data_IF_933053092175
#
_entry.id   IF_933053092175
#
_cell.length_a   1.000
_cell.length_b   1.000
_cell.length_c   1.000
_cell.angle_alpha   90.00
_cell.angle_beta   90.00
_cell.angle_gamma   90.00
#
_symmetry.space_group_name_H-M   'P 1'
#
loop_
_entity.id
_entity.type
_entity.pdbx_description
1 polymer ?
#
# COMPACT_ATOMS: atom_id res chain seq x y z
N UNK A 1 -16.90 14.10 9.04
CA UNK A 1 -16.97 13.33 8.11
C UNK A 1 -15.45 12.18 8.81
N UNK A 2 -15.48 11.29 9.14
CA UNK A 2 -14.23 10.78 9.74
C UNK A 2 -13.51 10.32 8.55
N UNK A 3 -11.90 10.33 9.51
CA UNK A 3 -10.68 10.43 8.49
C UNK A 3 -10.65 9.32 8.25
N UNK A 4 -11.16 8.69 6.59
CA UNK A 4 -11.45 7.25 6.51
C UNK A 4 -9.84 6.75 6.34
N UNK A 5 -8.40 7.82 5.65
CA UNK A 5 -7.25 7.02 5.71
C UNK A 5 -7.00 6.83 7.31
N UNK A 6 -6.92 7.62 8.61
CA UNK A 6 -6.76 6.96 9.52
C UNK A 6 -7.47 5.82 10.07
N UNK A 7 -8.62 5.69 9.67
CA UNK A 7 -9.28 4.61 10.46
C UNK A 7 -8.85 3.47 9.32
N UNK A 8 -8.49 3.37 7.93
CA UNK A 8 -7.89 2.17 7.55
C UNK A 8 -6.53 2.16 7.68
N UNK A 9 -5.73 2.78 7.94
CA UNK A 9 -4.17 3.07 9.18
C UNK A 9 -4.20 2.18 10.26
N UNK A 10 -5.53 2.47 10.82
CA UNK A 10 -5.76 2.16 12.74
C UNK A 10 -5.89 0.61 12.53
N UNK A 11 -7.14 0.24 11.28
CA UNK A 11 -7.36 -1.26 11.27
C UNK A 11 -6.65 -2.19 10.92
N UNK A 12 -5.59 -1.58 9.65
CA UNK A 12 -4.45 -2.35 9.22
C UNK A 12 -3.04 -2.48 10.03
N UNK A 13 -3.14 -1.82 10.97
CA UNK A 13 -2.49 -1.79 12.25
C UNK A 13 -2.73 -2.79 13.50
N UNK A 14 -3.97 -3.23 13.68
CA UNK A 14 -4.91 -3.80 14.65
C UNK A 14 -4.65 -5.30 14.06
N UNK A 15 -4.81 -5.60 12.77
CA UNK A 15 -4.73 -6.73 11.75
C UNK A 15 -3.61 -6.75 11.91
N UNK A 16 -2.39 -6.22 12.01
CA UNK A 16 -1.26 -6.58 11.73
C UNK A 16 -0.28 -7.09 13.26
N UNK A 17 -0.84 -6.53 14.13
CA UNK A 17 -0.51 -6.67 15.81
C UNK A 17 -1.08 -8.12 15.91
N UNK A 18 -1.96 -8.81 15.36
CA UNK A 18 -3.25 -9.98 15.46
C UNK A 18 -2.40 -11.05 14.66
N UNK A 19 -2.19 -10.98 13.28
CA UNK A 19 -1.25 -11.52 12.47
C UNK A 19 -0.29 -11.06 11.97
N UNK A 20 1.02 -10.79 11.90
CA UNK A 20 1.88 -10.43 11.14
C UNK A 20 2.37 -10.94 9.75
N UNK A 21 2.28 -12.09 9.97
CA UNK A 21 2.83 -12.97 8.83
C UNK A 21 1.62 -13.01 7.77
N UNK A 22 0.76 -12.97 7.84
CA UNK A 22 -0.58 -13.23 6.67
C UNK A 22 -0.64 -11.73 6.91
N UNK A 23 -0.40 -10.59 7.38
CA UNK A 23 -0.51 -9.11 6.56
C UNK A 23 0.72 -9.03 6.12
N UNK A 24 1.82 -9.26 6.26
CA UNK A 24 3.36 -8.89 5.06
C UNK A 24 3.02 -9.84 4.01
N UNK A 25 2.27 -11.22 3.62
CA UNK A 25 2.30 -11.91 2.63
C UNK A 25 1.05 -11.13 1.79
N UNK A 26 -0.11 -10.55 2.47
CA UNK A 26 -0.88 -10.00 1.33
C UNK A 26 -0.18 -9.08 1.18
N UNK A 27 0.29 -7.64 1.72
CA UNK A 27 1.04 -6.48 1.33
C UNK A 27 1.71 -7.06 0.04
N UNK A 28 2.48 -8.36 0.03
CA UNK A 28 2.96 -8.81 -0.67
C UNK A 28 2.61 -9.67 -1.91
N UNK A 29 1.68 -9.78 -1.88
CA UNK A 29 0.75 -10.26 -3.16
C UNK A 29 0.54 -9.08 -4.13
N UNK A 30 1.20 -9.39 -5.15
CA UNK A 30 1.04 -8.48 -6.44
C UNK A 30 0.70 -9.58 -7.52
N UNK A 31 -0.44 -9.26 -8.21
CA UNK A 31 -1.50 -10.27 -8.73
C UNK A 31 -0.98 -9.31 -10.28
N UNK A 32 -0.60 -10.08 -11.67
CA UNK A 32 -0.36 -9.53 -12.82
C UNK A 32 -2.25 -9.26 -13.38
N UNK A 33 -2.34 -8.11 -13.74
CA UNK A 33 -3.12 -7.37 -14.56
C UNK A 33 -3.24 -7.24 -15.92
N UNK A 34 -4.56 -6.87 -16.44
CA UNK A 34 -4.85 -6.43 -18.03
C UNK A 34 -4.61 -5.07 -18.14
N UNK A 35 -4.80 -4.83 -18.71
CA UNK A 35 -4.47 -2.90 -19.32
C UNK A 35 -5.81 -2.54 -18.93
N UNK A 36 -7.35 -3.38 -19.22
CA UNK A 36 -8.36 -2.58 -18.87
C UNK A 36 -8.76 -2.10 -17.01
N UNK A 37 -8.00 -3.34 -16.18
CA UNK A 37 -7.88 -2.95 -14.24
C UNK A 37 -6.31 -1.83 -14.20
N UNK A 38 -5.54 -1.79 -15.21
CA UNK A 38 -4.13 -0.96 -14.89
C UNK A 38 -4.86 0.49 -15.68
N UNK A 39 -5.75 0.72 -15.98
CA UNK A 39 -6.40 2.03 -16.63
C UNK A 39 -7.73 2.28 -15.73
N UNK A 40 -8.21 1.73 -14.78
CA UNK A 40 -8.84 1.84 -13.81
C UNK A 40 -9.12 3.01 -13.35
N UNK A 41 -9.91 4.32 -13.19
CA UNK A 41 -9.49 5.31 -12.66
C UNK A 41 -9.13 5.25 -10.73
N UNK A 42 -9.53 4.60 -10.48
CA UNK A 42 -9.29 4.47 -8.92
C UNK A 42 -9.25 3.31 -8.08
N UNK A 43 -7.90 2.20 -9.20
CA UNK A 43 -7.28 1.65 -8.54
C UNK A 43 -6.23 2.16 -8.80
N UNK A 44 -4.83 1.52 -7.96
CA UNK A 44 -3.67 2.33 -8.63
C UNK A 44 -2.99 0.73 -8.51
N UNK A 45 -2.35 1.09 -10.29
CA UNK A 45 -1.76 -0.16 -10.93
C UNK A 45 -0.32 -0.12 -10.96
N UNK A 46 0.48 -0.64 -10.51
CA UNK A 46 2.26 -0.19 -11.49
C UNK A 46 2.83 -1.04 -12.03
N UNK A 47 3.60 -0.33 -13.37
CA UNK A 47 4.08 -1.54 -14.05
C UNK A 47 5.25 -1.69 -13.99
N UNK A 48 5.42 -2.92 -14.00
CA UNK A 48 7.09 -3.32 -13.66
C UNK A 48 7.78 -4.18 -15.44
N UNK A 49 8.34 -3.47 -16.37
CA UNK A 49 8.89 -3.97 -17.38
C UNK A 49 7.54 -3.89 -18.43
N UNK A 50 6.88 -4.99 -18.72
CA UNK A 50 5.50 -4.95 -19.47
C UNK A 50 4.30 -5.50 -18.82
N UNK A 51 4.66 -5.83 -17.46
CA UNK A 51 3.96 -6.46 -16.80
C UNK A 51 3.00 -5.00 -15.91
N UNK A 52 1.59 -5.38 -15.82
CA UNK A 52 0.95 -4.50 -15.02
C UNK A 52 0.76 -5.51 -13.60
N UNK A 53 1.01 -4.92 -12.33
CA UNK A 53 1.02 -5.60 -11.16
C UNK A 53 -0.53 -4.85 -10.19
N UNK A 54 -1.22 -5.26 -9.39
CA UNK A 54 -1.94 -4.69 -8.60
C UNK A 54 -1.62 -5.77 -7.08
N UNK A 55 -2.10 -5.00 -6.32
CA UNK A 55 -1.78 -5.02 -4.76
C UNK A 55 -2.81 -4.60 -4.09
N UNK A 56 -2.66 -4.75 -2.72
CA UNK A 56 -3.73 -4.75 -2.10
C UNK A 56 -3.70 -2.83 -1.53
N UNK A 57 -2.75 -2.75 -1.52
CA UNK A 57 -2.48 -0.90 -1.25
C UNK A 57 -2.83 -0.03 -2.28
N UNK A 58 -2.99 -0.93 -3.75
CA UNK A 58 -3.11 0.09 -4.78
C UNK A 58 -4.41 -0.15 -4.98
N UNK A 59 -5.09 -1.45 -4.46
CA UNK A 59 -6.58 -0.58 -4.70
C UNK A 59 -7.66 -0.15 -3.29
N UNK A 60 -6.58 0.10 -2.21
CA UNK A 60 -6.95 1.20 -1.18
C UNK A 60 -6.65 2.63 -1.29
N UNK A 61 -5.17 2.65 -1.82
CA UNK A 61 -5.29 4.25 -2.53
C UNK A 61 -5.65 4.76 -3.65
N UNK A 62 -6.17 4.00 -3.99
CA UNK A 62 -7.12 4.21 -5.66
C UNK A 62 -8.47 4.94 -5.17
N UNK A 63 -9.22 4.13 -4.13
CA UNK A 63 -10.05 4.53 -3.48
C UNK A 63 -10.45 5.35 -3.12
N UNK A 64 -9.40 5.59 -1.81
CA UNK A 64 -9.42 6.70 -0.58
C UNK A 64 -7.93 7.87 -0.63
N UNK A 65 -7.22 7.84 -1.44
CA UNK A 65 -6.00 8.43 -1.46
C UNK A 65 -5.91 9.36 -2.53
N UNK A 66 -5.60 10.94 -2.60
CA UNK A 66 -5.49 11.80 -3.28
C UNK A 66 -4.66 11.78 -4.28
N UNK A 67 -3.41 11.17 -4.59
CA UNK A 67 -2.45 11.09 -4.99
C UNK A 67 -1.37 9.97 -5.47
N UNK A 68 -0.49 10.04 -6.82
CA UNK A 68 0.05 9.08 -7.55
C UNK A 68 1.01 7.94 -6.29
N UNK A 69 1.26 8.35 -5.39
CA UNK A 69 2.16 8.01 -4.34
C UNK A 69 1.20 6.92 -3.46
N UNK A 70 0.04 7.16 -3.08
CA UNK A 70 -1.02 6.93 -2.68
C UNK A 70 -1.07 7.89 -1.33
N UNK A 71 -2.07 7.15 -0.08
CA UNK A 71 -1.76 8.15 1.17
C UNK A 71 -1.54 7.10 2.01
N UNK A 72 -2.10 5.55 2.26
CA UNK A 72 -1.51 4.49 2.74
C UNK A 72 -0.57 3.50 2.46
N UNK A 73 0.49 3.77 3.68
CA UNK A 73 1.45 2.96 3.18
C UNK A 73 2.16 2.00 4.02
N UNK A 74 3.33 1.35 3.85
CA UNK A 74 3.83 0.38 5.15
C UNK A 74 5.53 0.55 5.25
N UNK A 75 5.46 0.14 6.67
CA UNK A 75 7.26 -0.08 6.81
C UNK A 75 7.55 -0.91 7.26
N UNK A 76 8.86 -1.41 6.80
CA UNK A 76 9.20 -2.89 7.31
C UNK A 76 10.68 -3.14 6.78
N UNK A 77 10.77 -4.21 7.23
CA UNK A 77 12.28 -4.50 6.62
C UNK A 77 11.97 -5.37 5.41
N UNK A 78 12.91 -4.56 3.95
CA UNK A 78 12.85 -5.65 2.45
C UNK A 78 14.12 -5.93 2.34
N UNK A 79 13.27 -7.29 1.58
CA UNK A 79 14.34 -7.92 0.74
C UNK A 79 14.79 -7.03 -0.56
N UNK A 80 16.12 -6.57 -0.24
CA UNK A 80 17.09 -6.20 -1.32
C UNK A 80 17.21 -6.28 -2.38
N UNK A 81 16.69 -7.50 -3.08
CA UNK A 81 17.27 -8.10 -4.37
C UNK A 81 15.37 -7.92 -4.65
N UNK A 82 14.28 -8.49 -4.47
CA UNK A 82 12.66 -8.66 -4.30
C UNK A 82 12.14 -7.22 -4.35
N UNK A 83 12.09 -6.62 -3.49
CA UNK A 83 12.07 -5.00 -3.02
C UNK A 83 10.26 -5.69 -1.82
N UNK A 84 10.17 -7.21 -2.47
CA UNK A 84 8.93 -7.95 -1.01
C UNK A 84 9.48 -7.33 0.47
N UNK A 85 8.24 -6.81 1.27
CA UNK A 85 8.52 -7.22 2.81
C UNK A 85 9.27 -7.90 3.35
N UNK A 86 10.30 -8.54 4.07
CA UNK A 86 10.47 -9.59 4.94
C UNK A 86 9.51 -9.53 6.24
N UNK A 87 9.56 -8.42 6.99
CA UNK A 87 8.44 -8.01 7.70
C UNK A 87 7.99 -6.59 7.80
N UNK A 88 6.88 -6.58 7.87
CA UNK A 88 5.94 -5.24 8.04
C UNK A 88 6.02 -5.24 9.31
N UNK A 89 6.57 -3.66 10.19
CA UNK A 89 6.43 -3.24 11.48
C UNK A 89 5.39 -2.36 11.88
N UNK A 90 5.10 -1.72 10.71
CA UNK A 90 3.43 -0.52 10.73
C UNK A 90 2.83 0.04 9.51
N UNK A 91 1.84 -0.06 9.68
CA UNK A 91 1.10 0.89 8.23
C UNK A 91 1.28 2.37 8.38
N UNK A 92 1.04 3.37 7.76
CA UNK A 92 1.51 4.37 7.89
C UNK A 92 0.36 5.52 6.70
N UNK A 93 0.13 6.45 7.63
CA UNK A 93 -0.47 7.88 7.09
C UNK A 93 0.80 8.58 6.39
N UNK A 94 0.70 8.61 4.86
CA UNK A 94 1.81 9.18 4.30
C UNK A 94 1.18 10.47 4.05
N UNK A 95 0.24 11.04 4.58
CA UNK A 95 -0.05 12.66 4.66
C UNK A 95 0.53 13.42 5.15
N UNK A 96 0.88 12.71 6.53
CA UNK A 96 1.50 13.33 8.02
C UNK A 96 2.72 12.72 7.87
N UNK A 97 3.25 12.03 7.07
CA UNK A 97 4.82 11.74 7.55
C UNK A 97 5.08 12.89 6.15
N UNK A 98 4.69 13.14 5.20
CA UNK A 98 5.21 14.06 4.18
C UNK A 98 5.73 15.53 4.23
N UNK A 99 4.44 15.88 6.02
CA UNK A 99 5.02 16.74 6.33
C UNK A 99 6.32 17.26 7.08
N UNK A 100 7.41 15.91 7.60
CA UNK A 100 8.47 15.84 7.88
C UNK A 100 9.12 16.42 6.92
N UNK A 101 9.37 16.23 6.03
CA UNK A 101 10.16 16.44 4.53
C UNK A 101 10.42 18.65 4.16
N UNK A 102 9.19 19.27 4.83
CA UNK A 102 9.64 20.43 4.40
C UNK A 102 10.14 21.18 5.53
N UNK A 103 11.69 20.86 5.35
CA UNK A 103 12.68 21.89 5.90
C UNK A 103 13.52 22.26 4.77
#
# INVERSE_FOLDING_TARGET
>A
MSDMIALVVEILNDALERDPEAMTDLINLRADCNAQLATHPTIQVQKYGDVYRVGVLGILNGVLGGGPSGDIGAKGTVNSQTGNFLRIKRFVDLRVERLDVII
#
